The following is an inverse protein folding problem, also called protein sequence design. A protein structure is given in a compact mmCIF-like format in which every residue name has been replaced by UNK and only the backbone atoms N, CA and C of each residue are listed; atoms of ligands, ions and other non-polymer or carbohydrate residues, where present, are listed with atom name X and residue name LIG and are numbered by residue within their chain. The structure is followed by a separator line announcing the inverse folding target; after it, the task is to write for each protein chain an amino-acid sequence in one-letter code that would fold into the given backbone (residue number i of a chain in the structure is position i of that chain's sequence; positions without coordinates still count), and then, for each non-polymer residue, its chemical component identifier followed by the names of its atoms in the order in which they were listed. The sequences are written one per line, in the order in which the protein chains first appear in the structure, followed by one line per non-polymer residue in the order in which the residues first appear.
data_IF_685594618456
#
_entry.id   IF_685594618456
#
_cell.length_a   1.000
_cell.length_b   1.000
_cell.length_c   1.000
_cell.angle_alpha   90.00
_cell.angle_beta   90.00
_cell.angle_gamma   90.00
#
_symmetry.space_group_name_H-M   'P 1'
#
loop_
_entity.id
_entity.type
_entity.pdbx_description
1 polymer ?
#
# COMPACT_ATOMS: atom_id res chain seq x y z
N UNK A 1 -14.92 14.65 10.34
CA UNK A 1 -14.60 13.60 10.96
C UNK A 1 -15.44 12.35 11.32
N UNK A 2 -16.86 12.65 11.82
CA UNK A 2 -17.68 11.73 12.54
C UNK A 2 -17.90 10.11 11.52
N UNK A 3 -17.67 10.31 10.61
CA UNK A 3 -17.64 9.28 9.37
C UNK A 3 -16.83 8.69 8.53
N UNK A 4 -15.43 9.20 8.85
CA UNK A 4 -14.36 8.61 8.14
C UNK A 4 -14.14 7.42 8.22
N UNK A 5 -13.98 6.59 7.01
CA UNK A 5 -13.11 5.03 7.13
C UNK A 5 -11.75 5.04 7.60
N UNK A 6 -11.07 5.77 7.18
CA UNK A 6 -9.51 5.48 7.60
C UNK A 6 -9.55 5.64 9.24
N UNK A 7 -10.53 6.43 10.08
CA UNK A 7 -10.49 7.17 11.36
C UNK A 7 -11.03 5.67 11.92
N UNK A 8 -11.73 4.86 11.71
CA UNK A 8 -12.92 3.88 12.05
C UNK A 8 -12.78 3.13 11.26
N UNK A 9 -11.71 2.53 10.80
CA UNK A 9 -11.82 1.13 10.39
C UNK A 9 -11.71 0.11 10.97
N UNK A 10 -12.46 -0.98 10.06
CA UNK A 10 -13.07 -2.13 10.80
C UNK A 10 -12.12 -3.49 9.73
N UNK A 11 -11.33 -4.40 10.31
CA UNK A 11 -11.29 -5.14 9.43
C UNK A 11 -9.79 -5.35 8.88
N UNK A 12 -9.11 -4.56 8.89
CA UNK A 12 -7.68 -3.76 8.16
C UNK A 12 -6.58 -5.08 8.39
N UNK A 13 -6.10 -5.48 8.08
CA UNK A 13 -4.89 -6.36 8.05
C UNK A 13 -3.76 -5.45 8.55
N UNK A 14 -3.76 -5.00 9.49
CA UNK A 14 -2.65 -4.25 10.34
C UNK A 14 -0.87 -4.70 10.03
N UNK A 15 -0.24 -4.44 9.60
CA UNK A 15 1.49 -5.12 9.93
C UNK A 15 2.16 -4.33 10.66
N UNK A 16 2.25 -2.98 10.84
CA UNK A 16 3.04 -2.06 11.34
C UNK A 16 1.97 -1.13 12.14
N UNK A 17 1.99 -0.13 13.11
CA UNK A 17 1.53 1.13 13.12
C UNK A 17 2.34 1.53 14.41
N UNK A 18 2.86 2.82 13.79
CA UNK A 18 3.56 3.62 15.36
C UNK A 18 3.18 4.80 15.49
N UNK A 19 3.53 6.04 15.86
CA UNK A 19 2.80 7.32 16.41
C UNK A 19 2.08 8.05 15.44
N UNK A 20 2.73 7.96 14.26
CA UNK A 20 2.50 8.67 13.14
C UNK A 20 1.47 8.07 11.67
N UNK A 21 1.97 6.83 11.37
CA UNK A 21 1.17 6.23 10.81
C UNK A 21 0.83 4.77 10.76
N UNK A 22 -0.04 3.64 9.80
CA UNK A 22 -0.04 2.67 10.27
C UNK A 22 0.28 1.99 8.37
N UNK A 23 0.87 1.25 8.30
CA UNK A 23 1.12 0.21 7.47
C UNK A 23 -0.13 -1.36 7.52
N UNK A 24 -0.58 -1.11 5.97
CA UNK A 24 -1.64 -2.28 5.99
C UNK A 24 -1.45 -3.16 4.44
N UNK A 25 -1.73 -4.43 4.78
CA UNK A 25 -1.58 -4.88 3.51
C UNK A 25 -3.34 -5.12 3.39
N UNK A 26 -3.48 -4.54 2.04
CA UNK A 26 -5.08 -4.56 0.64
C UNK A 26 -5.21 -6.13 0.57
N UNK A 27 -6.33 -6.65 0.77
CA UNK A 27 -6.84 -7.52 0.38
C UNK A 27 -7.82 -7.46 -1.05
N UNK A 28 -6.87 -7.25 -2.29
CA UNK A 28 -7.57 -7.59 -3.36
C UNK A 28 -6.78 -8.52 -4.11
N UNK A 29 -7.76 -9.53 -4.77
CA UNK A 29 -7.51 -10.57 -5.42
C UNK A 29 -6.85 -10.05 -6.76
N UNK A 30 -7.33 -9.33 -7.75
CA UNK A 30 -5.95 -9.12 -8.61
C UNK A 30 -5.17 -8.13 -8.29
N UNK A 31 -4.93 -8.15 -7.25
CA UNK A 31 -3.39 -7.18 -7.22
C UNK A 31 -2.73 -7.88 -5.53
N UNK A 32 -2.40 -8.61 -5.20
CA UNK A 32 -1.33 -9.16 -4.26
C UNK A 32 0.13 -8.29 -4.58
N UNK A 33 0.23 -7.67 -3.38
CA UNK A 33 1.58 -6.91 -3.10
C UNK A 33 0.74 -5.33 -3.30
N UNK A 34 -0.20 -5.33 -2.96
CA UNK A 34 -1.09 -4.21 -2.95
C UNK A 34 -1.10 -3.30 -0.85
N UNK A 35 -0.30 -2.46 -0.54
CA UNK A 35 -0.28 -2.19 0.39
C UNK A 35 -0.56 -0.64 0.76
N UNK A 36 -1.24 0.08 2.04
CA UNK A 36 -1.14 1.64 2.16
C UNK A 36 -0.64 1.47 3.14
N UNK A 37 -0.14 3.25 3.44
CA UNK A 37 0.65 3.58 4.34
C UNK A 37 -0.68 5.03 4.89
N UNK A 38 -1.08 4.83 5.98
CA UNK A 38 -2.02 5.55 6.38
C UNK A 38 -1.82 6.41 7.36
N UNK A 39 -1.96 7.69 7.28
CA UNK A 39 -1.91 8.71 8.46
C UNK A 39 -3.03 8.11 9.22
N UNK A 40 -2.44 8.16 10.99
CA UNK A 40 -3.07 8.00 12.14
C UNK A 40 -4.27 9.11 12.25
N UNK A 41 -3.52 10.58 12.54
CA UNK A 41 -4.16 11.65 12.19
C UNK A 41 -5.18 11.76 11.54
N UNK A 42 -6.47 12.29 11.19
CA UNK A 42 -7.43 12.76 10.28
C UNK A 42 -6.70 14.42 9.57
N UNK A 43 -5.48 14.35 8.81
CA UNK A 43 -5.40 15.26 7.65
C UNK A 43 -5.40 14.96 6.19
N UNK A 44 -5.75 15.90 6.07
CA UNK A 44 -5.73 15.77 4.43
C UNK A 44 -4.75 15.52 3.63
N UNK A 45 -3.81 16.66 3.71
CA UNK A 45 -2.70 16.79 2.72
C UNK A 45 -1.31 16.33 3.34
N UNK A 46 -0.20 16.20 2.37
CA UNK A 46 1.17 16.14 2.89
C UNK A 46 1.52 17.28 3.47
N UNK A 47 1.37 18.43 3.05
CA UNK A 47 1.84 19.30 3.75
C UNK A 47 1.05 20.11 5.02
N UNK A 48 0.15 19.24 5.32
CA UNK A 48 -0.13 19.52 6.97
C UNK A 48 0.85 18.95 8.04
N UNK A 49 1.54 18.21 7.63
CA UNK A 49 2.56 17.33 8.17
C UNK A 49 3.57 18.23 8.57
N UNK A 50 4.61 18.19 9.94
CA UNK A 50 5.63 18.61 9.74
C UNK A 50 6.66 18.01 8.62
N UNK A 51 7.75 18.76 8.65
CA UNK A 51 9.27 18.21 7.72
C UNK A 51 9.66 17.05 8.00
N UNK A 52 9.56 16.64 9.74
CA UNK A 52 10.16 15.11 10.03
C UNK A 52 9.50 14.38 9.91
N UNK A 53 7.80 14.72 9.91
CA UNK A 53 6.70 13.26 9.86
C UNK A 53 6.54 12.92 8.02
N UNK A 54 7.19 14.16 7.29
CA UNK A 54 6.32 13.76 5.82
C UNK A 54 7.83 12.75 5.64
N UNK A 55 9.18 13.05 6.11
CA UNK A 55 10.51 12.68 5.77
C UNK A 55 9.92 11.22 6.56
N UNK A 56 9.85 10.95 7.68
CA UNK A 56 9.36 9.51 8.46
C UNK A 56 8.34 9.13 7.22
N UNK A 57 7.44 9.32 6.68
CA UNK A 57 6.33 8.43 5.56
C UNK A 57 7.24 8.10 4.36
N UNK A 58 7.81 9.40 4.27
CA UNK A 58 8.82 9.16 2.59
C UNK A 58 9.73 7.67 2.98
N UNK A 59 10.76 7.49 4.24
CA UNK A 59 11.49 6.86 4.46
C UNK A 59 10.56 5.17 4.12
N UNK A 60 9.41 5.40 5.18
CA UNK A 60 8.61 4.28 5.08
C UNK A 60 8.17 3.43 3.62
N UNK A 61 7.16 4.67 2.69
CA UNK A 61 7.08 4.20 1.42
C UNK A 61 8.23 3.35 0.41
N UNK A 62 9.44 4.37 0.66
CA UNK A 62 10.54 3.83 0.07
C UNK A 62 10.72 2.53 0.32
N UNK A 63 11.16 2.02 1.66
CA UNK A 63 10.88 0.57 2.14
C UNK A 63 9.87 -0.34 1.82
N UNK A 64 8.62 0.07 1.81
CA UNK A 64 7.78 -0.68 1.13
C UNK A 64 8.04 -1.42 0.08
N UNK A 65 8.60 -0.31 -0.70
CA UNK A 65 8.81 -0.37 -2.03
C UNK A 65 9.93 -1.33 -2.49
N UNK A 66 10.61 -1.25 -1.81
CA UNK A 66 12.42 -1.67 -1.83
C UNK A 66 12.17 -3.51 -2.09
N UNK A 67 11.51 -3.61 -0.57
CA UNK A 67 10.87 -4.97 0.09
C UNK A 67 10.17 -5.50 -1.07
N UNK A 68 9.03 -4.73 -1.96
CA UNK A 68 8.17 -5.37 -2.96
C UNK A 68 9.08 -5.89 -4.07
N UNK A 69 10.20 -4.91 -4.31
CA UNK A 69 11.08 -5.11 -5.80
C UNK A 69 11.90 -6.32 -5.53
N UNK A 70 12.39 -6.66 -4.33
CA UNK A 70 12.95 -7.71 -3.96
C UNK A 70 12.43 -8.93 -3.76
N UNK A 71 11.28 -9.19 -3.12
CA UNK A 71 10.69 -10.36 -3.31
C UNK A 71 9.68 -10.57 -3.84
N UNK A 72 8.77 -9.88 -4.59
CA UNK A 72 7.89 -10.12 -5.93
C UNK A 72 8.41 -9.96 -7.26
N UNK A 73 9.55 -9.31 -7.44
CA UNK A 73 10.18 -8.73 -8.32
C UNK A 73 9.29 -8.28 -9.81
N UNK A 74 7.93 -7.34 -9.32
CA UNK A 74 7.09 -6.77 -10.19
C UNK A 74 8.22 -6.00 -11.22
N UNK A 75 7.09 -5.38 -13.07
CA UNK A 75 8.06 -4.54 -13.52
C UNK A 75 7.93 -3.21 -12.74
N UNK A 76 6.64 -2.62 -12.18
CA UNK A 76 6.72 -1.55 -11.95
C UNK A 76 6.46 -1.68 -10.15
N UNK A 77 6.50 -0.77 -9.21
CA UNK A 77 6.17 -0.23 -8.16
C UNK A 77 4.74 0.88 -8.38
N UNK A 78 3.66 1.32 -8.14
CA UNK A 78 3.12 2.27 -8.24
C UNK A 78 2.98 3.06 -6.90
N UNK A 79 3.15 4.18 -6.73
CA UNK A 79 2.71 5.05 -5.80
C UNK A 79 1.40 5.79 -6.07
N UNK A 80 0.84 6.16 -5.07
CA UNK A 80 -0.22 7.40 -5.42
C UNK A 80 -0.77 7.78 -3.91
N UNK A 81 -0.79 8.91 -3.46
CA UNK A 81 -1.62 9.70 -2.97
C UNK A 81 -2.94 10.44 -3.39
N UNK A 82 -3.83 9.59 -3.54
CA UNK A 82 -5.13 10.62 -3.98
C UNK A 82 -6.03 10.84 -2.47
N UNK A 83 -7.19 10.64 -2.39
CA UNK A 83 -8.31 11.47 -1.37
C UNK A 83 -9.06 11.72 -1.75
N UNK A 84 -9.87 11.91 -2.88
CA UNK A 84 -10.84 12.35 -3.45
C UNK A 84 -12.34 12.28 -2.77
N UNK A 85 -11.81 10.74 -2.79
CA UNK A 85 -13.30 10.12 -2.09
C UNK A 85 -13.00 10.22 -0.65
N UNK A 86 -11.92 10.06 0.34
CA UNK A 86 -12.03 10.08 1.55
C UNK A 86 -10.46 10.92 1.75
N UNK A 87 -10.87 12.05 1.83
CA UNK A 87 -9.81 12.88 2.34
C UNK A 87 -9.09 12.82 4.16
N UNK A 88 -8.38 11.84 4.06
CA UNK A 88 -7.97 11.41 4.94
C UNK A 88 -6.43 10.84 4.39
N UNK A 89 -5.00 11.53 4.97
CA UNK A 89 -4.08 11.48 3.71
C UNK A 89 -3.59 10.14 4.21
N UNK A 90 -3.29 9.27 3.03
CA UNK A 90 -2.87 7.31 2.53
C UNK A 90 -2.23 7.95 1.21
N UNK A 91 -1.25 6.54 1.09
CA UNK A 91 -0.36 6.05 -0.19
C UNK A 91 -1.07 4.71 -0.36
N UNK A 92 -1.28 4.70 -1.64
CA UNK A 92 -1.26 3.39 -1.99
C UNK A 92 0.34 2.86 -2.88
N UNK A 93 1.21 1.55 -2.20
CA UNK A 93 2.09 1.16 -2.87
C UNK A 93 1.67 -0.23 -3.66
N UNK A 94 1.93 -0.22 -5.11
CA UNK A 94 1.00 -1.76 -6.16
C UNK A 94 2.03 -2.04 -6.43
N UNK A 95 2.21 -3.61 -6.60
CA UNK A 95 3.04 -4.02 -7.23
C UNK A 95 2.17 -4.22 -8.56
N UNK A 96 3.34 -4.15 -9.64
CA UNK A 96 2.27 -4.29 -11.79
C UNK A 96 2.95 -5.08 -12.12
N UNK A 97 2.61 -5.83 -12.65
CA UNK A 97 2.88 -6.76 -13.75
C UNK A 97 2.40 -6.58 -15.49
N UNK A 98 3.20 -7.24 -15.53
CA UNK A 98 2.86 -7.05 -17.41
C UNK A 98 1.27 -7.64 -17.65
N UNK A 99 0.95 -8.90 -16.74
CA UNK A 99 -0.47 -9.68 -16.89
C UNK A 99 -1.07 -9.64 -15.99
N UNK A 100 -0.87 -8.42 -15.41
CA UNK A 100 -1.88 -8.31 -14.50
C UNK A 100 -3.02 -7.51 -15.09
N UNK A 101 -4.06 -7.18 -14.27
CA UNK A 101 -5.94 -7.09 -14.99
C UNK A 101 -5.85 -5.98 -15.51
N UNK A 102 -5.20 -4.66 -15.18
CA UNK A 102 -5.07 -3.63 -16.20
C UNK A 102 -3.66 -3.25 -16.61
N UNK A 103 -2.54 -3.55 -16.80
CA UNK A 103 -1.67 -3.33 -17.01
C UNK A 103 -1.42 -2.97 -18.31
N UNK A 104 -0.79 -1.74 -19.46
CA UNK A 104 -0.14 -0.61 -18.89
C UNK A 104 -1.00 -0.03 -17.87
N UNK A 105 -2.44 -0.11 -18.23
CA UNK A 105 -3.09 1.04 -17.39
C UNK A 105 -3.15 1.21 -15.85
N UNK A 106 -3.36 1.99 -15.18
CA UNK A 106 -3.47 2.30 -13.91
C UNK A 106 -4.77 1.21 -13.38
N UNK A 107 -4.32 0.71 -11.52
CA UNK A 107 -5.55 -0.04 -11.31
C UNK A 107 -6.83 0.39 -11.07
N UNK A 108 -6.87 1.25 -11.62
CA UNK A 108 -8.63 2.08 -11.65
C UNK A 108 -9.18 1.73 -12.77
N UNK A 109 -8.17 1.75 -13.58
CA UNK A 109 -8.88 1.90 -15.48
C UNK A 109 -10.01 0.47 -14.84
N UNK A 110 -10.70 0.15 -16.14
CA UNK A 110 -11.26 -0.91 -16.58
C UNK A 110 -10.26 -1.80 -16.49
N UNK A 111 -10.51 -3.30 -16.43
CA UNK A 111 -9.85 -4.93 -16.19
C UNK A 111 -9.46 -5.05 -18.01
N UNK A 112 -8.60 -5.00 -18.34
CA UNK A 112 -7.68 -5.55 -20.12
C UNK A 112 -7.92 -7.18 -19.67
N UNK A 113 -7.71 -7.87 -19.01
CA UNK A 113 -7.59 -9.41 -19.08
C UNK A 113 -7.73 -10.04 -17.40
N UNK A 114 -7.90 -10.85 -17.46
CA UNK A 114 -7.78 -11.74 -16.24
C UNK A 114 -6.33 -12.02 -15.53
N UNK A 115 -5.69 -12.57 -15.11
CA UNK A 115 -4.38 -13.17 -14.04
C UNK A 115 -4.93 -14.47 -13.99
N UNK A 116 -3.69 -15.34 -14.52
CA UNK A 116 -4.30 -16.36 -14.32
C UNK A 116 -3.98 -16.90 -13.20
N UNK A 117 -5.03 -17.87 -12.43
CA UNK A 117 -5.59 -18.34 -10.61
C UNK A 117 -4.27 -18.80 -10.34
N UNK A 118 -3.60 -19.71 -10.75
CA UNK A 118 -2.03 -20.04 -10.06
C UNK A 118 -0.75 -18.85 -9.87
N UNK A 119 -1.22 -18.14 -10.77
CA UNK A 119 0.00 -17.13 -11.26
C UNK A 119 -0.42 -16.12 -9.17
N UNK A 120 -1.82 -15.94 -9.24
CA UNK A 120 -2.25 -14.80 -8.04
C UNK A 120 -2.47 -16.17 -7.14
N UNK A 121 -2.30 -17.10 -7.19
CA UNK A 121 -2.18 -17.97 -5.54
C UNK A 121 -0.19 -17.30 -5.41
N UNK A 122 0.79 -18.08 -6.25
CA UNK A 122 1.55 -17.70 -6.06
C UNK A 122 2.18 -15.91 -5.59
N UNK A 123 1.64 -15.08 -6.78
CA UNK A 123 1.97 -13.53 -6.17
C UNK A 123 1.45 -13.17 -4.77
N UNK A 124 0.32 -14.21 -4.21
CA UNK A 124 0.16 -13.63 -2.61
C UNK A 124 0.83 -14.25 -1.56
N UNK A 125 1.16 -15.58 -2.05
CA UNK A 125 2.23 -16.14 -0.93
C UNK A 125 4.06 -14.92 -0.91
N UNK A 126 4.07 -14.57 -2.30
CA UNK A 126 5.28 -13.66 -2.20
C UNK A 126 4.65 -12.31 -1.50
N UNK A 127 3.38 -12.19 -1.44
CA UNK A 127 2.97 -10.89 -0.93
C UNK A 127 2.63 -11.04 0.40
N UNK A 128 2.56 -11.85 1.33
CA UNK A 128 2.39 -12.47 2.58
C UNK A 128 3.97 -12.39 3.02
N UNK A 129 5.13 -13.03 2.57
CA UNK A 129 6.60 -12.80 2.56
C UNK A 129 6.64 -11.34 2.70
N UNK A 130 6.25 -10.21 1.83
CA UNK A 130 6.78 -8.82 1.98
C UNK A 130 5.79 -8.28 3.31
N UNK A 131 4.68 -8.54 3.55
CA UNK A 131 3.93 -8.30 4.47
C UNK A 131 4.41 -8.85 6.16
N UNK A 132 5.22 -9.94 5.86
CA UNK A 132 6.31 -10.31 7.35
C UNK A 132 7.32 -9.73 7.46
N UNK A 133 8.19 -9.49 6.26
CA UNK A 133 9.36 -8.53 6.31
C UNK A 133 8.98 -7.07 6.43
N UNK A 134 7.97 -6.20 6.61
CA UNK A 134 7.04 -5.12 6.36
C UNK A 134 6.84 -4.92 8.10
N UNK A 135 6.58 -6.13 8.58
CA UNK A 135 6.21 -6.01 9.84
C UNK A 135 7.15 -6.29 11.16
N UNK A 136 8.35 -6.80 10.12
CA UNK A 136 10.06 -7.04 10.62
C UNK A 136 10.66 -5.62 11.30
N UNK A 137 10.37 -4.72 10.11
CA UNK A 137 11.27 -3.40 10.17
C UNK A 137 10.61 -2.40 11.08
N UNK A 138 10.32 -2.56 12.44
CA UNK A 138 9.28 -2.07 13.57
C UNK A 138 10.15 -1.02 14.23
N UNK A 139 11.51 -1.18 14.02
CA UNK A 139 12.28 -0.19 14.62
C UNK A 139 12.97 0.53 13.55
N UNK A 140 12.84 0.69 12.34
CA UNK A 140 13.09 1.41 11.15
C UNK A 140 12.06 2.19 10.50
N UNK A 141 11.46 2.64 11.35
CA UNK A 141 10.30 3.38 10.70
C UNK A 141 9.60 4.74 11.89
#
# INVERSE_FOLDING_TARGET
MTNCPLCFSSGEKVLLKNDLFRIIQVNDVDYPGYFRVIANDHVKEMSELSSEAQMRIISALSKIEEIVLENMRPIKVNWAQLGNMVPHLHWHLIARFEDDATFPDSIWSPKRRQTATDVLVARKELADVCADLIKGTSGEF
#
